data_IF_986363767269
#
_entry.id   IF_986363767269
#
_cell.length_a   1.000
_cell.length_b   1.000
_cell.length_c   1.000
_cell.angle_alpha   90.00
_cell.angle_beta   90.00
_cell.angle_gamma   90.00
#
_symmetry.space_group_name_H-M   'P 1'
#
loop_
_entity.id
_entity.type
_entity.pdbx_description
1 polymer ?
#
# COMPACT_ATOMS: atom_id res chain seq x y z
N UNK A 1 -11.62 -69.14 16.00
CA UNK A 1 -12.78 -67.95 15.62
C UNK A 1 -12.21 -66.51 16.68
N UNK A 2 -12.07 -65.48 16.28
CA UNK A 2 -11.10 -64.47 17.24
C UNK A 2 -12.82 -63.76 18.09
N UNK A 3 -11.91 -63.31 19.06
CA UNK A 3 -12.66 -63.11 20.09
C UNK A 3 -13.56 -61.83 20.07
N UNK A 4 -14.99 -61.76 20.13
CA UNK A 4 -15.39 -60.91 19.51
C UNK A 4 -15.48 -59.94 20.40
N UNK A 5 -14.98 -59.29 21.26
CA UNK A 5 -15.09 -58.68 22.61
C UNK A 5 -13.27 -57.67 22.18
N UNK A 6 -12.70 -58.30 22.07
CA UNK A 6 -11.29 -57.60 21.23
C UNK A 6 -11.44 -56.89 19.87
N UNK A 7 -12.79 -57.28 18.65
CA UNK A 7 -12.51 -56.74 17.69
C UNK A 7 -12.90 -55.65 18.06
N UNK A 8 -14.32 -55.12 19.07
CA UNK A 8 -14.86 -54.13 19.59
C UNK A 8 -13.99 -53.28 20.19
N UNK A 9 -12.74 -53.70 20.66
CA UNK A 9 -11.92 -52.45 21.31
C UNK A 9 -11.21 -51.86 20.35
N UNK A 10 -10.62 -52.48 19.53
CA UNK A 10 -9.67 -52.03 18.49
C UNK A 10 -10.42 -51.25 17.65
N UNK A 11 -11.92 -51.01 17.30
CA UNK A 11 -12.52 -50.16 16.71
C UNK A 11 -12.70 -49.06 17.27
N UNK A 12 -13.25 -49.04 18.86
CA UNK A 12 -13.02 -47.69 19.44
C UNK A 12 -11.72 -47.05 19.33
N UNK A 13 -11.10 -47.75 19.61
CA UNK A 13 -9.55 -46.79 19.63
C UNK A 13 -8.85 -46.59 18.48
N UNK A 14 -9.32 -47.00 17.28
CA UNK A 14 -8.92 -46.22 16.13
C UNK A 14 -9.64 -45.08 15.54
N UNK A 15 -10.94 -45.44 15.80
CA UNK A 15 -12.50 -44.08 15.53
C UNK A 15 -11.55 -42.82 16.55
N UNK A 16 -11.64 -43.11 17.57
CA UNK A 16 -11.16 -41.62 18.59
C UNK A 16 -9.65 -41.31 18.29
N UNK A 17 -8.70 -42.13 17.33
CA UNK A 17 -7.36 -41.24 17.49
C UNK A 17 -7.55 -40.90 16.23
N UNK A 18 -8.58 -41.03 14.96
CA UNK A 18 -9.24 -40.32 13.71
C UNK A 18 -9.86 -38.90 14.24
N UNK A 19 -10.60 -39.27 15.02
CA UNK A 19 -11.19 -37.69 15.86
C UNK A 19 -10.25 -36.93 16.26
N UNK A 20 -9.22 -37.12 16.67
CA UNK A 20 -8.55 -36.19 17.74
C UNK A 20 -8.08 -35.50 16.82
N UNK A 21 -6.52 -36.56 15.65
CA UNK A 21 -6.03 -35.44 14.54
C UNK A 21 -7.31 -34.42 13.50
N UNK A 22 -8.15 -34.90 13.25
CA UNK A 22 -9.04 -33.95 12.24
C UNK A 22 -9.23 -32.92 13.10
N UNK A 23 -9.59 -32.31 14.06
CA UNK A 23 -9.85 -31.43 15.36
C UNK A 23 -8.60 -30.51 15.81
N UNK A 24 -7.32 -31.36 15.58
CA UNK A 24 -5.82 -30.52 15.71
C UNK A 24 -5.25 -29.87 14.33
N UNK A 25 -5.64 -30.53 13.25
CA UNK A 25 -5.38 -29.67 12.23
C UNK A 25 -6.62 -29.33 11.60
N UNK A 26 -7.75 -28.95 11.95
CA UNK A 26 -8.85 -27.96 11.93
C UNK A 26 -7.87 -26.77 12.52
N UNK A 27 -7.94 -27.08 14.03
CA UNK A 27 -7.27 -25.57 14.56
C UNK A 27 -5.67 -24.98 14.25
N UNK A 28 -4.77 -26.14 13.80
CA UNK A 28 -3.80 -25.68 12.77
C UNK A 28 -3.71 -24.82 11.89
N UNK A 29 -5.06 -24.59 10.99
CA UNK A 29 -5.74 -24.30 10.09
C UNK A 29 -6.29 -23.05 10.02
N UNK A 30 -7.03 -23.07 11.36
CA UNK A 30 -7.53 -21.62 11.92
C UNK A 30 -6.48 -20.87 12.16
N UNK A 31 -5.36 -21.59 12.88
CA UNK A 31 -3.98 -20.55 13.32
C UNK A 31 -3.21 -19.98 12.43
N UNK A 32 -2.78 -20.54 10.94
CA UNK A 32 -2.35 -20.60 10.58
C UNK A 32 -3.58 -19.26 9.46
N UNK A 33 -4.40 -19.25 9.28
CA UNK A 33 -4.99 -18.35 8.92
C UNK A 33 -5.29 -17.08 9.46
N UNK A 34 -5.11 -16.83 10.70
CA UNK A 34 -4.89 -15.88 11.76
C UNK A 34 -3.83 -15.11 11.68
N UNK A 35 -2.68 -16.54 11.22
CA UNK A 35 -1.25 -15.14 11.18
C UNK A 35 -1.04 -14.70 10.32
N UNK A 36 -1.83 -14.78 8.65
CA UNK A 36 -1.73 -14.02 7.59
C UNK A 36 -2.60 -12.48 7.76
N UNK A 37 -3.10 -12.54 8.64
CA UNK A 37 -3.67 -11.05 8.50
C UNK A 37 -2.94 -9.93 9.13
N UNK A 38 -1.86 -10.37 10.00
CA UNK A 38 -0.97 -9.57 10.91
C UNK A 38 0.38 -9.05 10.22
N UNK A 39 0.36 -9.34 9.07
CA UNK A 39 1.81 -8.48 8.54
C UNK A 39 0.88 -7.50 7.59
N UNK A 40 -0.06 -6.42 7.85
CA UNK A 40 -0.37 -5.50 7.17
C UNK A 40 0.67 -4.41 7.66
N UNK A 41 1.60 -4.64 6.87
CA UNK A 41 2.81 -3.39 7.18
C UNK A 41 2.52 -1.94 6.32
N UNK A 42 1.60 -1.33 7.60
CA UNK A 42 1.27 -0.12 7.42
C UNK A 42 2.62 0.95 6.71
N UNK A 43 2.44 1.53 6.25
CA UNK A 43 3.32 2.32 5.37
C UNK A 43 3.18 3.68 5.89
N UNK A 44 4.49 4.58 6.27
CA UNK A 44 4.40 5.83 6.99
C UNK A 44 4.50 6.52 5.87
N UNK A 45 3.72 7.94 5.94
CA UNK A 45 3.57 8.82 5.40
C UNK A 45 3.61 10.15 5.87
N UNK A 46 4.35 11.25 5.38
CA UNK A 46 4.41 13.14 5.65
C UNK A 46 2.90 13.31 4.84
N UNK A 47 2.16 14.02 5.92
CA UNK A 47 1.17 14.47 5.32
C UNK A 47 1.58 15.85 4.98
N UNK A 48 1.30 16.79 3.99
CA UNK A 48 1.47 17.99 3.02
C UNK A 48 0.18 18.64 3.15
N UNK A 49 -0.43 20.19 4.01
CA UNK A 49 -0.90 20.75 3.80
C UNK A 49 -1.19 21.53 2.25
N UNK A 50 -2.76 20.69 1.71
CA UNK A 50 -2.95 20.85 0.34
C UNK A 50 -3.15 22.73 0.22
N UNK A 51 -3.44 23.53 1.25
CA UNK A 51 -4.04 24.99 1.08
C UNK A 51 -3.07 25.93 -0.03
N UNK A 52 -1.82 24.96 0.32
CA UNK A 52 -0.83 26.21 -1.12
C UNK A 52 -1.15 26.06 -2.49
N UNK A 53 -1.05 24.31 -2.57
CA UNK A 53 -0.94 23.83 -3.95
C UNK A 53 -2.43 24.06 -4.31
N UNK A 54 -3.54 24.40 -3.48
CA UNK A 54 -5.05 24.70 -4.11
C UNK A 54 -4.70 26.14 -4.15
N UNK A 55 -4.70 26.87 -3.92
CA UNK A 55 -4.44 27.94 -4.16
C UNK A 55 -3.66 28.45 -5.87
N UNK A 56 -2.46 27.48 -5.66
CA UNK A 56 -1.93 27.98 -7.07
C UNK A 56 -2.93 27.26 -8.52
N UNK A 57 -3.75 25.75 -8.11
CA UNK A 57 -4.63 25.58 -8.85
C UNK A 57 -5.62 26.21 -9.05
N UNK A 58 -6.26 27.51 -8.18
CA UNK A 58 -7.79 27.71 -7.90
C UNK A 58 -8.44 28.63 -9.29
N UNK A 59 -7.54 28.94 -10.59
CA UNK A 59 -8.42 29.35 -11.50
C UNK A 59 -8.16 28.21 -12.80
N UNK A 60 -7.05 27.65 -12.29
CA UNK A 60 -6.90 26.32 -13.72
C UNK A 60 -8.30 25.62 -13.73
N UNK A 61 -8.59 25.36 -14.88
CA UNK A 61 -9.76 24.56 -16.24
C UNK A 61 -9.34 23.71 -16.62
N UNK A 62 -7.93 23.84 -17.32
CA UNK A 62 -7.62 23.07 -18.19
C UNK A 62 -6.44 21.96 -17.95
N UNK A 63 -6.85 21.31 -16.60
CA UNK A 63 -6.34 19.88 -16.01
C UNK A 63 -7.31 19.14 -15.82
N UNK A 64 -7.09 18.10 -16.89
CA UNK A 64 -8.30 17.33 -17.47
C UNK A 64 -8.38 16.44 -16.60
N UNK A 65 -7.33 15.41 -15.89
CA UNK A 65 -7.10 14.33 -15.45
C UNK A 65 -6.37 14.76 -13.87
N UNK A 66 -6.10 13.39 -13.05
CA UNK A 66 -5.66 13.24 -11.85
C UNK A 66 -4.27 12.91 -11.96
N UNK A 67 -3.84 13.03 -13.08
CA UNK A 67 -2.34 12.48 -13.31
C UNK A 67 -1.78 13.51 -13.43
N UNK A 68 -2.53 14.24 -14.30
CA UNK A 68 -2.06 15.70 -14.54
C UNK A 68 -1.68 16.50 -13.45
N UNK A 69 -2.70 16.49 -12.72
CA UNK A 69 -2.48 17.38 -11.28
C UNK A 69 -1.48 16.90 -10.88
N UNK A 70 -1.09 15.50 -10.53
CA UNK A 70 -0.08 15.08 -9.32
C UNK A 70 1.41 15.61 -9.74
N UNK A 71 1.09 15.39 -11.93
CA UNK A 71 2.48 15.81 -12.02
C UNK A 71 2.58 17.51 -12.14
N UNK A 72 1.43 17.80 -12.07
CA UNK A 72 1.48 19.52 -12.17
C UNK A 72 2.37 20.21 -10.39
N UNK A 73 1.72 19.03 -9.13
CA UNK A 73 2.30 19.38 -8.25
C UNK A 73 3.88 19.01 -8.08
N UNK A 74 4.48 17.81 -8.45
CA UNK A 74 5.37 17.18 -8.54
C UNK A 74 6.18 18.21 -8.92
N UNK A 75 5.94 18.69 -10.38
CA UNK A 75 6.61 19.81 -10.86
C UNK A 75 8.17 19.93 -11.40
N UNK A 76 8.48 18.66 -12.00
CA UNK A 76 9.49 18.00 -12.33
C UNK A 76 10.61 18.76 -13.60
N UNK A 77 11.75 19.54 -13.01
CA UNK A 77 12.16 20.42 -14.07
C UNK A 77 12.91 19.30 -15.46
N UNK A 78 12.32 20.36 -16.27
CA UNK A 78 12.10 19.93 -17.78
C UNK A 78 14.08 19.59 -18.10
N UNK A 79 15.12 20.05 -17.05
CA UNK A 79 16.55 20.37 -17.53
C UNK A 79 17.15 19.15 -16.78
N UNK A 80 16.35 18.22 -15.85
CA UNK A 80 16.93 17.50 -15.22
C UNK A 80 16.72 15.87 -15.59
N UNK A 81 16.57 15.73 -16.79
CA UNK A 81 16.56 14.45 -17.44
C UNK A 81 15.45 14.20 -17.99
N UNK A 82 15.13 12.63 -17.92
CA UNK A 82 13.83 11.92 -17.93
C UNK A 82 13.66 11.11 -16.57
N UNK A 83 12.75 11.49 -15.92
CA UNK A 83 12.55 10.75 -14.80
C UNK A 83 11.53 9.26 -14.99
N UNK A 84 12.00 8.35 -14.03
CA UNK A 84 11.27 7.07 -14.25
C UNK A 84 10.02 7.37 -13.32
N UNK A 85 8.69 7.55 -13.82
CA UNK A 85 7.40 8.39 -13.46
C UNK A 85 6.64 6.98 -13.41
N UNK A 86 6.39 6.24 -12.35
CA UNK A 86 5.23 5.38 -12.52
C UNK A 86 3.68 6.43 -11.42
N UNK A 87 2.90 6.47 -12.67
CA UNK A 87 1.47 7.41 -11.89
C UNK A 87 0.07 6.27 -12.08
N UNK A 88 -0.39 5.77 -11.03
CA UNK A 88 -1.57 5.24 -11.24
C UNK A 88 -2.79 5.97 -10.50
N UNK A 89 -3.98 6.12 -11.02
CA UNK A 89 -5.33 6.54 -9.87
C UNK A 89 -6.14 5.49 -9.94
N UNK A 90 -7.22 5.85 -8.63
CA UNK A 90 -8.23 4.75 -8.64
C UNK A 90 -9.62 5.47 -8.31
N UNK A 91 -10.64 5.32 -8.42
CA UNK A 91 -11.42 6.17 -7.46
C UNK A 91 -11.93 5.72 -6.33
N UNK A 92 -11.84 6.27 -5.85
CA UNK A 92 -12.56 5.96 -3.72
C UNK A 92 -14.29 5.95 -3.60
N UNK A 93 -14.95 6.61 -4.66
CA UNK A 93 -16.41 6.71 -4.10
C UNK A 93 -16.34 7.92 -3.91
N UNK A 94 -17.68 8.46 -4.01
CA UNK A 94 -18.32 9.84 -3.82
C UNK A 94 -17.48 11.11 -4.61
N UNK A 95 -17.25 11.06 -5.92
CA UNK A 95 -16.61 11.47 -6.13
C UNK A 95 -14.80 12.09 -6.41
N UNK A 96 -14.38 11.19 -5.19
CA UNK A 96 -13.14 11.28 -4.90
C UNK A 96 -12.54 10.79 -5.55
N UNK A 97 -11.06 10.78 -5.94
CA UNK A 97 -10.09 10.03 -7.07
C UNK A 97 -8.67 10.15 -6.03
N UNK A 98 -8.25 9.42 -5.33
CA UNK A 98 -6.65 8.77 -5.46
C UNK A 98 -5.53 8.58 -6.71
N UNK A 99 -4.47 9.57 -6.47
CA UNK A 99 -3.76 9.24 -7.55
C UNK A 99 -2.47 9.47 -6.71
N UNK A 100 -1.73 8.31 -7.38
CA UNK A 100 -0.24 8.03 -6.74
C UNK A 100 0.78 8.42 -7.99
N UNK A 101 1.96 9.28 -7.43
CA UNK A 101 3.26 9.17 -8.27
C UNK A 101 4.21 8.53 -7.75
N UNK A 102 4.79 7.62 -8.09
CA UNK A 102 6.47 6.77 -7.98
C UNK A 102 7.45 7.63 -8.72
N UNK A 103 8.51 8.53 -8.32
CA UNK A 103 9.71 8.56 -8.82
C UNK A 103 10.95 7.76 -8.55
N UNK A 104 11.13 6.59 -8.82
CA UNK A 104 11.83 5.77 -8.70
C UNK A 104 13.55 5.82 -9.57
N UNK A 105 14.88 5.91 -8.74
CA UNK A 105 15.62 5.72 -9.57
C UNK A 105 16.44 6.87 -9.79
N UNK A 106 15.95 7.88 -9.01
CA UNK A 106 16.77 9.41 -8.72
C UNK A 106 18.01 9.44 -8.43
N UNK A 107 18.57 10.54 -9.36
CA UNK A 107 20.13 10.98 -9.11
C UNK A 107 20.51 12.03 -7.92
N UNK A 108 19.66 11.14 -6.66
CA UNK A 108 20.27 12.07 -5.77
C UNK A 108 20.70 11.08 -5.35
N UNK A 109 21.99 11.60 -3.90
CA UNK A 109 23.28 10.60 -3.75
C UNK A 109 22.89 9.75 -2.25
N UNK A 110 21.40 10.43 -1.83
CA UNK A 110 20.83 9.44 -0.63
C UNK A 110 19.97 9.21 -0.84
N UNK A 111 18.70 9.58 -1.64
CA UNK A 111 16.92 9.17 -1.79
C UNK A 111 17.14 8.77 -2.92
N UNK A 112 16.45 7.40 -3.20
CA UNK A 112 16.52 6.72 -4.30
C UNK A 112 15.26 6.84 -4.93
N UNK A 113 14.38 7.05 -3.62
CA UNK A 113 12.81 7.40 -4.75
C UNK A 113 11.65 7.82 -4.09
N UNK A 114 10.77 8.46 -4.45
CA UNK A 114 9.88 9.69 -3.39
C UNK A 114 8.61 9.12 -4.03
N UNK A 115 7.23 9.11 -3.45
CA UNK A 115 6.04 8.08 -3.29
C UNK A 115 5.34 9.51 -3.00
N UNK A 116 4.14 10.07 -3.76
CA UNK A 116 3.08 11.11 -3.39
C UNK A 116 2.14 10.15 -3.69
N UNK A 117 1.34 10.58 -2.83
CA UNK A 117 -0.47 10.38 -2.77
C UNK A 117 -1.29 11.47 -2.67
N UNK A 118 -1.41 11.44 -3.47
CA UNK A 118 -3.08 12.78 -3.70
C UNK A 118 -4.46 12.08 -3.80
N UNK A 119 -5.29 12.55 -2.94
CA UNK A 119 -6.66 12.29 -3.23
C UNK A 119 -6.95 14.27 -3.31
N UNK A 120 -8.11 13.58 -4.23
CA UNK A 120 -9.09 14.95 -4.71
C UNK A 120 -10.30 14.64 -5.97
N UNK A 121 -10.82 15.92 -5.23
CA UNK A 121 -12.23 15.87 -6.24
C UNK A 121 -12.10 16.57 -7.57
N UNK A 122 -12.84 16.58 -8.31
CA UNK A 122 -13.55 17.32 -9.78
C UNK A 122 -14.61 18.13 -9.16
N UNK A 123 -14.72 19.15 -9.22
CA UNK A 123 -15.94 19.68 -8.96
C UNK A 123 -15.80 20.79 -9.60
N UNK A 124 -17.17 20.03 -11.07
CA UNK A 124 -17.39 21.03 -12.20
C UNK A 124 -16.22 20.55 -13.21
N UNK A 125 -15.37 21.96 -13.39
CA UNK A 125 -14.46 22.21 -14.06
C UNK A 125 -12.84 22.41 -13.24
N UNK A 126 -12.87 22.34 -11.53
CA UNK A 126 -11.77 22.92 -10.65
C UNK A 126 -11.67 21.32 -10.05
N UNK A 127 -10.30 21.27 -9.84
CA UNK A 127 -9.49 20.21 -8.65
C UNK A 127 -9.54 20.98 -7.20
N UNK A 128 -10.28 20.36 -6.23
CA UNK A 128 -9.60 20.44 -5.18
C UNK A 128 -9.10 19.44 -4.35
N UNK A 129 -7.48 19.49 -4.10
CA UNK A 129 -6.89 18.36 -3.40
C UNK A 129 -6.81 18.56 -2.14
N UNK A 130 -7.65 17.49 -1.44
CA UNK A 130 -8.02 17.41 0.34
C UNK A 130 -6.82 16.82 0.88
N UNK A 131 -5.90 16.05 0.76
CA UNK A 131 -4.95 15.51 1.11
C UNK A 131 -3.90 14.82 -0.11
N UNK A 132 -2.35 15.50 0.83
CA UNK A 132 -1.12 15.06 -0.19
C UNK A 132 -0.24 14.36 0.81
N UNK A 133 0.30 13.59 0.74
CA UNK A 133 1.00 12.25 1.32
C UNK A 133 2.08 12.00 0.60
N UNK A 134 3.24 11.98 1.46
CA UNK A 134 4.88 11.97 0.88
C UNK A 134 5.68 10.47 1.31
N UNK A 135 6.10 9.49 1.01
CA UNK A 135 6.97 9.04 1.79
C UNK A 135 8.54 8.94 0.59
N UNK A 136 8.88 8.20 0.99
CA UNK A 136 10.56 8.08 0.30
C UNK A 136 11.49 6.58 0.37
N UNK A 137 12.10 6.21 -0.17
CA UNK A 137 13.19 5.24 -0.41
C UNK A 137 15.34 6.05 -0.18
N UNK A 138 15.89 5.31 0.70
CA UNK A 138 17.33 5.72 0.28
C UNK A 138 17.50 4.50 -0.15
N UNK A 139 18.90 5.24 -0.86
CA UNK A 139 19.71 4.33 -1.44
C UNK A 139 19.97 3.13 -0.04
N UNK A 140 20.83 2.25 -0.48
CA UNK A 140 21.65 0.99 0.24
C UNK A 140 22.49 1.94 1.09
N UNK A 141 22.57 1.58 2.40
CA UNK A 141 23.69 1.97 3.43
C UNK A 141 23.36 3.72 3.81
N UNK A 142 22.21 4.28 3.40
CA UNK A 142 22.05 5.69 2.75
C UNK A 142 20.17 6.27 4.03
N UNK A 143 20.21 4.94 4.78
CA UNK A 143 18.73 4.50 5.51
C UNK A 143 17.95 3.83 5.38
N UNK A 144 16.97 4.05 5.19
CA UNK A 144 15.93 2.31 5.69
C UNK A 144 15.19 2.39 3.51
N UNK A 145 15.53 1.32 3.17
CA UNK A 145 15.25 0.89 1.72
C UNK A 145 13.68 0.79 1.31
N UNK A 146 12.80 0.47 2.76
CA UNK A 146 11.23 0.28 2.48
C UNK A 146 11.03 1.74 2.42
N UNK A 147 9.42 1.90 2.18
CA UNK A 147 8.74 3.08 2.60
C UNK A 147 8.85 3.52 3.68
N UNK A 148 9.34 5.02 3.83
CA UNK A 148 9.55 5.21 5.27
C UNK A 148 9.80 7.13 5.40
N UNK A 149 9.04 7.53 6.15
CA UNK A 149 9.53 9.40 6.55
C UNK A 149 10.46 9.44 7.17
N UNK A 150 11.23 8.66 6.93
CA UNK A 150 13.16 9.49 7.87
C UNK A 150 13.49 10.04 6.71
N UNK A 151 14.51 10.69 6.98
CA UNK A 151 15.35 11.38 6.19
C UNK A 151 16.79 10.37 5.95
N UNK A 152 16.99 10.48 4.35
CA UNK A 152 18.11 9.87 4.31
C UNK A 152 19.47 10.81 4.94
N UNK A 153 20.61 9.57 5.01
CA UNK A 153 21.89 10.13 5.54
C UNK A 153 23.09 10.57 4.59
#
# INVERSE_FOLDING_TARGET
MPNPKIIANLYATSHISGQAIEKNMKRIFELLIAIIFLTSCSENFDIKDPAEFNKKIETRTDIATAEQLIEIYYNYPPNEGMPKLEIESKELGNGLIEVTLIHDEQEDDSQRATKIVMTAELTGEKWIVHEIKTNRKCWDGRGHTDWGTDWCN
#
